data_IF_251795602499
#
_entry.id   IF_251795602499
#
_cell.length_a   1.000
_cell.length_b   1.000
_cell.length_c   1.000
_cell.angle_alpha   90.00
_cell.angle_beta   90.00
_cell.angle_gamma   90.00
#
_symmetry.space_group_name_H-M   'P 1'
#
loop_
_entity.id
_entity.type
_entity.pdbx_description
1 polymer ?
#
# COMPACT_ATOMS: atom_id res chain seq x y z
N UNK A 1 -4.74 9.21 -11.81
CA UNK A 1 -4.03 9.00 -10.80
C UNK A 1 -2.24 8.84 -11.08
N UNK A 2 -1.73 9.84 -11.49
CA UNK A 2 -0.37 9.72 -12.15
C UNK A 2 0.61 8.43 -10.83
N UNK A 3 0.91 7.57 -11.14
CA UNK A 3 1.71 6.33 -10.76
C UNK A 3 2.95 7.47 -10.05
N UNK A 4 3.32 8.80 -10.04
CA UNK A 4 4.19 9.37 -9.60
C UNK A 4 3.99 9.65 -8.18
N UNK A 5 2.89 9.96 -7.77
CA UNK A 5 2.86 10.79 -6.11
C UNK A 5 3.05 10.25 -5.19
N UNK A 6 2.89 8.76 -4.97
CA UNK A 6 3.60 7.70 -4.12
C UNK A 6 5.55 7.92 -3.79
N UNK A 7 5.64 8.24 -5.06
CA UNK A 7 7.42 8.14 -5.00
C UNK A 7 8.07 9.18 -4.93
N UNK A 8 7.05 10.39 -5.55
CA UNK A 8 7.20 11.81 -4.51
C UNK A 8 7.01 12.38 -3.56
N UNK A 9 5.94 11.57 -2.96
CA UNK A 9 5.83 12.11 -1.50
C UNK A 9 7.40 11.23 -0.75
N UNK A 10 7.78 10.40 -0.90
CA UNK A 10 9.00 9.34 -0.46
C UNK A 10 10.15 10.46 -0.52
N UNK A 11 10.57 10.97 -1.97
CA UNK A 11 11.30 11.95 -2.17
C UNK A 11 11.39 13.19 -1.59
N UNK A 12 9.79 13.82 -1.62
CA UNK A 12 9.97 15.15 -0.54
C UNK A 12 10.00 14.94 1.19
N UNK A 13 9.76 13.89 1.55
CA UNK A 13 9.95 13.22 2.77
C UNK A 13 11.69 13.51 3.37
N UNK A 14 12.26 12.43 2.28
CA UNK A 14 13.90 12.46 2.18
C UNK A 14 14.67 13.32 2.52
N UNK A 15 14.17 14.33 1.46
CA UNK A 15 14.44 15.79 1.24
C UNK A 15 14.58 16.22 2.29
N UNK A 16 13.45 16.69 2.37
CA UNK A 16 13.06 17.16 3.73
C UNK A 16 14.03 17.07 4.98
N UNK A 17 14.29 15.72 5.35
CA UNK A 17 14.86 15.37 6.50
C UNK A 17 16.20 16.00 6.12
N UNK A 18 17.16 15.34 4.82
CA UNK A 18 18.30 15.96 4.72
C UNK A 18 18.52 17.82 4.78
N UNK A 19 17.54 18.50 4.30
CA UNK A 19 17.88 19.80 4.77
C UNK A 19 17.92 20.18 6.12
N UNK A 20 16.64 19.49 6.91
CA UNK A 20 16.82 19.97 8.40
C UNK A 20 17.85 19.26 8.80
N UNK A 21 19.06 18.04 8.42
CA UNK A 21 20.24 17.54 8.89
C UNK A 21 21.11 18.84 8.58
N UNK A 22 20.82 18.86 7.61
CA UNK A 22 22.16 20.11 6.71
C UNK A 22 21.75 20.96 7.75
N UNK A 23 21.08 21.50 8.03
CA UNK A 23 20.21 22.87 8.40
C UNK A 23 21.19 22.89 10.19
N UNK A 24 20.50 21.83 11.08
CA UNK A 24 20.86 21.19 11.98
C UNK A 24 22.47 21.36 12.27
N UNK A 25 23.34 20.91 11.56
CA UNK A 25 24.93 20.82 11.77
C UNK A 25 25.03 22.30 11.40
N UNK A 26 24.47 22.86 10.42
CA UNK A 26 25.07 24.06 10.73
C UNK A 26 24.79 24.69 11.92
N UNK A 27 23.67 24.71 12.35
CA UNK A 27 23.32 25.80 13.14
C UNK A 27 23.71 25.66 15.03
N UNK A 28 23.81 24.04 14.83
CA UNK A 28 23.98 23.59 15.97
C UNK A 28 25.81 22.78 16.40
N UNK A 29 26.32 23.79 17.66
CA UNK A 29 27.58 23.46 17.38
C UNK A 29 27.54 21.77 18.41
N UNK A 30 26.73 21.76 19.48
CA UNK A 30 26.77 20.38 19.92
C UNK A 30 26.34 19.12 18.97
N UNK A 31 26.83 18.21 19.29
CA UNK A 31 26.39 16.51 18.77
C UNK A 31 24.99 16.67 19.14
N UNK A 32 24.76 16.53 20.52
CA UNK A 32 23.27 16.37 21.13
C UNK A 32 22.23 16.73 21.15
N UNK A 33 22.16 18.22 20.31
CA UNK A 33 21.65 18.74 19.67
C UNK A 33 20.97 18.59 18.73
N UNK A 34 21.82 18.44 17.68
CA UNK A 34 21.86 17.90 15.94
C UNK A 34 21.29 16.74 16.14
N UNK A 35 21.94 15.56 17.07
CA UNK A 35 20.90 14.78 17.03
C UNK A 35 19.48 14.38 17.65
N UNK A 36 18.93 15.18 18.55
CA UNK A 36 17.99 15.20 19.02
C UNK A 36 16.92 15.99 17.99
N UNK A 37 17.16 17.19 17.11
CA UNK A 37 16.34 17.46 15.86
C UNK A 37 16.40 16.56 15.01
N UNK A 38 17.38 15.90 14.72
CA UNK A 38 17.25 14.73 13.51
C UNK A 38 16.54 14.11 13.54
N UNK A 39 16.59 13.60 14.92
CA UNK A 39 15.65 12.54 15.47
C UNK A 39 14.13 12.81 15.58
N UNK A 40 14.02 13.74 16.00
CA UNK A 40 12.31 14.13 16.26
C UNK A 40 11.95 14.41 14.95
N UNK A 41 12.56 15.01 13.91
CA UNK A 41 12.14 15.22 12.61
C UNK A 41 12.11 13.91 11.88
N UNK A 42 12.66 13.28 11.54
CA UNK A 42 12.91 11.72 11.47
C UNK A 42 12.01 10.89 11.84
N UNK A 43 11.76 11.00 12.85
CA UNK A 43 10.35 9.57 13.68
C UNK A 43 9.23 10.64 13.24
N UNK A 44 8.38 12.22 12.67
CA UNK A 44 7.58 11.92 12.77
C UNK A 44 6.99 11.97 10.86
N UNK A 45 8.87 12.40 10.06
CA UNK A 45 8.65 11.84 8.70
C UNK A 45 8.66 10.38 8.21
N UNK A 46 9.02 9.67 9.35
CA UNK A 46 9.07 8.25 9.27
C UNK A 46 7.86 7.58 9.55
N UNK A 47 6.95 8.42 10.16
CA UNK A 47 5.76 8.25 10.75
C UNK A 47 4.55 7.99 9.76
N UNK A 48 4.49 9.46 9.14
CA UNK A 48 3.75 10.08 8.12
C UNK A 48 4.00 8.82 6.90
N UNK A 49 5.10 9.32 6.42
CA UNK A 49 6.06 8.63 5.27
C UNK A 49 5.27 6.45 5.30
N UNK A 50 5.52 5.82 6.70
CA UNK A 50 5.35 4.68 7.33
C UNK A 50 3.70 4.35 6.75
N UNK A 51 2.93 5.49 7.34
CA UNK A 51 1.52 5.18 7.75
C UNK A 51 0.55 5.27 5.97
N UNK A 52 1.67 6.39 5.36
CA UNK A 52 1.13 6.68 3.76
C UNK A 52 1.61 5.06 3.20
N UNK A 53 2.70 4.90 2.84
CA UNK A 53 3.33 3.43 2.39
C UNK A 53 2.18 1.95 2.38
N UNK A 54 2.05 2.01 4.13
CA UNK A 54 0.95 1.00 4.47
C UNK A 54 -0.34 0.90 4.21
N UNK A 55 -0.69 2.07 4.11
CA UNK A 55 -2.13 2.02 3.19
C UNK A 55 -1.98 1.78 2.07
N UNK A 56 -1.07 2.55 1.04
CA UNK A 56 -1.36 2.23 -0.32
C UNK A 56 -0.73 0.84 -0.51
N UNK A 57 0.24 0.51 -0.08
CA UNK A 57 0.79 -1.18 -0.11
C UNK A 57 -0.64 -1.88 0.18
N UNK A 58 -1.56 -2.11 1.24
CA UNK A 58 -1.92 -2.60 1.69
C UNK A 58 -3.84 -2.69 0.80
N UNK A 59 -3.84 -1.51 0.20
CA UNK A 59 -4.72 -1.30 -0.82
C UNK A 59 -5.06 -2.44 -2.41
N UNK A 60 -3.46 -1.89 -2.73
CA UNK A 60 -2.76 -2.42 -3.67
C UNK A 60 -3.52 -4.37 -3.97
N UNK A 61 -2.90 -5.40 -2.21
CA UNK A 61 -3.13 -6.20 -2.29
C UNK A 61 -4.88 -5.97 -2.22
N UNK A 62 -5.19 -6.07 -1.70
CA UNK A 62 -6.91 -5.68 -1.65
C UNK A 62 -7.88 -5.69 -3.17
N UNK A 63 -6.99 -4.78 -3.64
CA UNK A 63 -7.91 -4.77 -5.31
C UNK A 63 -7.28 -5.96 -5.78
N UNK A 64 -5.80 -6.24 -5.94
CA UNK A 64 -5.70 -7.62 -6.85
C UNK A 64 -6.03 -9.18 -6.00
N UNK A 65 -6.73 -8.99 -5.04
CA UNK A 65 -7.65 -10.21 -4.29
C UNK A 65 -8.84 -9.84 -4.52
N UNK A 66 -9.24 -8.99 -4.90
CA UNK A 66 -10.82 -8.67 -5.38
C UNK A 66 -11.14 -8.85 -6.65
N UNK A 67 -10.31 -8.47 -7.16
CA UNK A 67 -10.25 -8.90 -9.25
C UNK A 67 -10.25 -10.19 -9.48
N UNK A 68 -9.31 -11.17 -8.42
CA UNK A 68 -8.87 -12.47 -8.78
C UNK A 68 -10.35 -13.28 -7.83
N UNK A 69 -11.03 -13.06 -6.90
CA UNK A 69 -12.01 -13.16 -6.38
C UNK A 69 -12.90 -13.02 -7.49
N UNK A 70 -13.43 -11.78 -8.32
CA UNK A 70 -14.16 -11.77 -9.55
C UNK A 70 -14.20 -12.35 -10.34
N UNK A 71 -12.62 -12.90 -10.53
CA UNK A 71 -12.64 -13.49 -12.36
C UNK A 71 -12.63 -15.13 -11.43
N UNK A 72 -12.80 -15.21 -10.54
CA UNK A 72 -13.38 -17.23 -9.92
C UNK A 72 -14.88 -17.01 -10.17
N UNK A 73 -15.55 -15.78 -9.74
CA UNK A 73 -16.85 -15.81 -9.43
C UNK A 73 -17.64 -15.67 -10.79
N UNK A 74 -17.07 -15.13 -12.16
CA UNK A 74 -17.34 -15.58 -13.18
C UNK A 74 -16.90 -16.57 -13.91
N UNK A 75 -15.63 -17.30 -13.42
CA UNK A 75 -15.42 -18.35 -14.38
C UNK A 75 -16.67 -19.54 -13.48
N UNK A 76 -16.83 -20.19 -12.57
CA UNK A 76 -18.08 -20.56 -12.10
C UNK A 76 -19.12 -20.37 -12.45
N UNK A 77 -19.96 -18.64 -12.32
CA UNK A 77 -20.93 -18.59 -13.27
C UNK A 77 -21.15 -19.45 -14.61
N UNK A 78 -19.84 -18.88 -15.57
CA UNK A 78 -19.72 -19.67 -16.65
C UNK A 78 -19.88 -21.28 -17.05
N UNK A 79 -19.20 -21.84 -16.02
CA UNK A 79 -19.22 -23.16 -15.84
C UNK A 79 -20.85 -23.56 -15.10
N UNK A 80 -21.29 -23.20 -14.63
CA UNK A 80 -22.99 -23.16 -14.03
C UNK A 80 -23.60 -23.15 -15.85
N UNK A 81 -23.35 -21.91 -15.80
CA UNK A 81 -23.95 -21.83 -16.93
C UNK A 81 -24.47 -22.90 -18.58
N UNK A 82 -23.30 -24.00 -18.48
CA UNK A 82 -23.03 -24.37 -19.68
C UNK A 82 -22.81 -25.81 -18.92
N UNK A 83 -23.26 -25.90 -18.10
CA UNK A 83 -23.64 -27.26 -17.43
C UNK A 83 -25.08 -27.81 -17.66
N UNK A 84 -25.53 -29.07 -17.64
CA UNK A 84 -26.79 -29.27 -17.81
C UNK A 84 -27.31 -29.20 -16.32
N UNK A 85 -28.59 -29.13 -16.39
CA UNK A 85 -29.67 -28.71 -14.96
C UNK A 85 -29.72 -29.27 -13.89
N UNK A 86 -29.02 -30.97 -14.09
CA UNK A 86 -29.05 -31.60 -12.89
C UNK A 86 -27.52 -32.31 -13.20
N UNK A 87 -26.58 -31.54 -13.19
CA UNK A 87 -24.96 -31.63 -13.12
C UNK A 87 -24.49 -31.59 -11.50
N UNK A 88 -23.80 -32.47 -11.17
CA UNK A 88 -23.03 -32.63 -10.33
C UNK A 88 -22.39 -31.30 -9.79
N UNK A 89 -21.88 -30.71 -11.18
CA UNK A 89 -20.64 -29.78 -11.18
C UNK A 89 -21.50 -27.91 -11.41
N UNK A 90 -22.65 -28.14 -11.63
CA UNK A 90 -23.89 -26.94 -11.46
C UNK A 90 -24.00 -26.75 -10.05
N UNK A 91 -24.20 -27.63 -9.14
CA UNK A 91 -24.39 -27.52 -7.59
C UNK A 91 -23.10 -27.00 -7.32
N UNK A 92 -21.57 -27.64 -7.38
CA UNK A 92 -20.49 -27.54 -6.49
C UNK A 92 -20.02 -25.96 -7.10
N UNK A 93 -20.46 -25.91 -8.95
CA UNK A 93 -20.51 -24.17 -9.01
C UNK A 93 -21.32 -23.25 -8.19
N UNK A 94 -22.04 -23.24 -8.28
CA UNK A 94 -23.13 -22.52 -7.51
C UNK A 94 -23.03 -22.19 -5.64
N UNK A 95 -22.38 -23.56 -5.44
CA UNK A 95 -22.26 -23.54 -3.67
C UNK A 95 -20.66 -22.85 -3.54
N UNK A 96 -19.57 -22.74 -4.44
CA UNK A 96 -18.68 -22.06 -4.85
C UNK A 96 -18.58 -20.46 -4.94
N UNK A 97 -19.90 -19.92 -4.80
CA UNK A 97 -20.59 -18.79 -5.78
C UNK A 97 -20.89 -18.08 -4.20
N UNK A 98 -21.58 -18.87 -3.39
CA UNK A 98 -22.03 -18.24 -2.06
C UNK A 98 -20.76 -18.01 -1.19
#
# INVERSE_FOLDING_TARGET
MSKNYGFMTVLAGLSALAVITVAAVMRYPDTSDVTAVITAAGTVIGTVVGAFFGVNAASAGRVKAEESRDQATAALVKVASKADEGSDVAKAAMEGVR
#
